data_IF_536825522763
#
_entry.id   IF_536825522763
#
_cell.length_a   1.000
_cell.length_b   1.000
_cell.length_c   1.000
_cell.angle_alpha   90.00
_cell.angle_beta   90.00
_cell.angle_gamma   90.00
#
_symmetry.space_group_name_H-M   'P 1'
#
loop_
_entity.id
_entity.type
_entity.pdbx_description
1 polymer ?
#
# COMPACT_ATOMS: atom_id res chain seq x y z
N UNK A 1 1.00 -9.55 -13.91
CA UNK A 1 -0.06 -8.26 -13.84
C UNK A 1 -0.99 -7.58 -14.70
N UNK A 2 -2.24 -7.15 -14.49
CA UNK A 2 -3.01 -6.98 -15.41
C UNK A 2 -3.44 -5.83 -14.89
N UNK A 3 -3.94 -4.77 -15.83
CA UNK A 3 -4.87 -3.43 -15.46
C UNK A 3 -6.40 -4.22 -15.07
N UNK A 4 -6.69 -3.22 -14.33
CA UNK A 4 -8.07 -2.85 -14.14
C UNK A 4 -8.78 -1.45 -13.97
N UNK A 5 -10.59 -1.49 -14.13
CA UNK A 5 -11.21 -0.48 -13.93
C UNK A 5 -11.55 -0.78 -12.83
N UNK A 6 -11.40 0.19 -12.09
CA UNK A 6 -12.29 0.79 -10.97
C UNK A 6 -12.94 1.71 -10.67
N UNK A 7 -14.22 1.35 -10.44
CA UNK A 7 -15.32 1.94 -10.51
C UNK A 7 -15.89 2.17 -8.63
N UNK A 8 -16.03 3.71 -8.69
CA UNK A 8 -17.37 4.02 -8.03
C UNK A 8 -18.40 4.66 -8.36
N UNK A 9 -19.11 5.22 -7.10
CA UNK A 9 -20.45 5.54 -7.85
C UNK A 9 -20.39 6.56 -9.03
N UNK A 10 -19.33 7.70 -8.76
CA UNK A 10 -19.53 8.49 -9.78
C UNK A 10 -18.64 8.42 -10.75
N UNK A 11 -17.52 7.73 -10.87
CA UNK A 11 -16.05 7.42 -11.90
C UNK A 11 -15.48 6.25 -11.63
N UNK A 12 -15.67 5.58 -13.31
CA UNK A 12 -14.48 4.45 -13.56
C UNK A 12 -13.12 5.34 -13.65
N UNK A 13 -11.97 4.59 -13.39
CA UNK A 13 -10.70 5.04 -13.69
C UNK A 13 -9.97 4.17 -13.61
N UNK A 14 -9.17 3.49 -14.77
CA UNK A 14 -8.20 2.67 -15.38
C UNK A 14 -7.28 3.02 -14.76
N UNK A 15 -6.51 1.71 -14.16
CA UNK A 15 -5.39 1.40 -13.52
C UNK A 15 -4.68 0.56 -14.36
N UNK A 16 -3.11 0.85 -14.12
CA UNK A 16 -2.29 -0.33 -14.92
C UNK A 16 -1.13 0.24 -14.36
N UNK A 17 -0.81 -1.41 -13.48
CA UNK A 17 0.25 -1.58 -12.41
C UNK A 17 1.61 -1.78 -13.57
N UNK A 18 2.40 -2.20 -12.31
CA UNK A 18 4.03 -1.75 -13.12
C UNK A 18 4.61 -0.01 -12.94
N UNK A 19 5.61 -0.19 -13.33
CA UNK A 19 6.80 -0.99 -14.07
C UNK A 19 7.22 -2.37 -13.19
N UNK A 20 8.12 -3.17 -13.21
CA UNK A 20 8.87 -4.03 -12.85
C UNK A 20 9.27 -3.80 -11.41
N UNK A 21 10.01 -2.41 -11.53
CA UNK A 21 10.51 -2.09 -10.80
C UNK A 21 10.04 -1.73 -9.44
N UNK A 22 8.77 -1.20 -9.83
CA UNK A 22 7.69 -0.52 -8.20
C UNK A 22 7.52 -2.39 -7.35
N UNK A 23 8.05 -3.73 -7.64
CA UNK A 23 7.76 -4.61 -7.16
C UNK A 23 8.99 -4.65 -6.54
N UNK A 24 9.77 -4.00 -6.32
CA UNK A 24 11.26 -3.92 -5.82
C UNK A 24 11.15 -3.84 -4.37
N UNK A 25 11.99 -4.45 -3.24
CA UNK A 25 11.90 -4.23 -2.47
C UNK A 25 11.60 -2.83 -1.24
N UNK A 26 12.56 -2.06 -1.50
CA UNK A 26 12.58 -1.09 -1.09
C UNK A 26 11.61 0.05 -1.48
N UNK A 27 11.05 0.24 -2.85
CA UNK A 27 9.62 0.59 -3.72
C UNK A 27 8.60 0.00 -2.60
N UNK A 28 8.09 -1.34 -2.50
CA UNK A 28 6.98 -1.83 -1.85
C UNK A 28 7.51 -1.05 -0.42
N UNK A 29 8.57 -1.06 0.44
CA UNK A 29 8.37 -0.37 1.98
C UNK A 29 8.36 0.71 1.79
N UNK A 30 8.84 1.70 0.84
CA UNK A 30 8.79 3.19 0.77
C UNK A 30 7.64 3.97 -0.27
N UNK A 31 6.98 2.70 -0.68
CA UNK A 31 5.66 3.82 -1.46
C UNK A 31 4.23 2.94 -0.88
N UNK A 32 4.50 1.72 -0.33
CA UNK A 32 3.46 0.83 0.20
C UNK A 32 2.63 -0.45 -0.78
N UNK A 33 1.40 -0.48 -0.75
CA UNK A 33 1.28 -1.67 -1.53
C UNK A 33 0.71 -0.95 -2.69
N UNK A 34 1.46 -2.03 -4.04
CA UNK A 34 1.55 -1.45 -4.91
C UNK A 34 0.63 -2.33 -6.37
N UNK A 35 0.33 -3.08 -5.65
CA UNK A 35 -0.44 -4.20 -6.91
C UNK A 35 -2.16 -4.13 -6.10
N UNK A 36 -2.75 -4.76 -6.76
CA UNK A 36 -4.03 -4.97 -6.22
C UNK A 36 -4.07 -6.45 -5.88
N UNK A 37 -5.19 -7.62 -5.00
CA UNK A 37 -4.28 -9.04 -5.16
C UNK A 37 -5.75 -9.48 -6.43
N UNK A 38 -6.66 -8.60 -6.75
CA UNK A 38 -7.61 -9.26 -8.05
C UNK A 38 -6.95 -9.39 -9.51
N UNK A 39 -5.36 -8.10 -9.50
CA UNK A 39 -5.20 -7.81 -10.55
C UNK A 39 -3.22 -9.02 -10.97
N UNK A 40 -3.51 -9.65 -9.91
CA UNK A 40 -2.61 -10.81 -10.60
C UNK A 40 -2.66 -12.01 -10.16
N UNK A 41 -1.71 -13.36 -11.11
CA UNK A 41 -1.71 -14.40 -11.65
C UNK A 41 -0.05 -14.79 -10.94
N UNK A 42 -0.21 -15.57 -9.88
CA UNK A 42 0.77 -16.51 -9.30
C UNK A 42 1.16 -17.56 -9.36
N UNK A 43 2.73 -18.30 -9.93
CA UNK A 43 2.56 -19.71 -9.51
C UNK A 43 2.38 -20.30 -8.41
N UNK A 44 1.38 -21.24 -8.04
CA UNK A 44 1.53 -21.79 -6.41
C UNK A 44 2.55 -22.02 -6.30
N UNK A 45 3.30 -22.42 -6.75
CA UNK A 45 4.73 -23.02 -5.98
C UNK A 45 5.62 -21.49 -5.06
N UNK A 46 5.32 -20.45 -6.07
CA UNK A 46 6.01 -19.64 -5.75
C UNK A 46 5.28 -19.10 -4.33
N UNK A 47 3.85 -18.99 -4.03
CA UNK A 47 3.10 -18.32 -2.93
C UNK A 47 3.59 -19.50 -1.57
N UNK A 48 3.83 -20.68 -1.97
CA UNK A 48 4.03 -21.98 -1.13
C UNK A 48 5.19 -21.80 -0.70
N UNK A 49 6.65 -21.36 -1.45
CA UNK A 49 7.92 -21.12 -0.89
C UNK A 49 7.79 -19.72 -0.43
N UNK A 50 7.16 -19.22 -0.34
CA UNK A 50 7.34 -18.39 1.01
C UNK A 50 6.01 -18.11 2.25
N UNK A 51 5.51 -19.19 2.62
CA UNK A 51 4.58 -19.79 3.64
C UNK A 51 3.47 -18.88 3.50
N UNK A 52 2.79 -18.50 2.14
CA UNK A 52 1.40 -18.44 1.84
C UNK A 52 1.06 -16.75 2.43
N UNK A 53 -0.30 -17.18 2.47
CA UNK A 53 -0.51 -15.76 2.63
C UNK A 53 -0.58 -16.18 4.72
N UNK A 54 -0.42 -14.51 5.12
CA UNK A 54 -0.37 -14.84 6.67
C UNK A 54 -2.03 -15.08 7.08
N UNK A 55 -1.40 -15.23 8.60
CA UNK A 55 -3.42 -15.36 9.47
C UNK A 55 -2.85 -14.69 10.35
N UNK A 56 -2.08 -14.09 10.88
CA UNK A 56 -2.16 -12.64 12.02
C UNK A 56 -3.24 -11.88 11.73
N UNK A 57 -3.71 -12.00 13.52
CA UNK A 57 -4.95 -11.05 13.21
C UNK A 57 -4.24 -9.73 12.63
N UNK A 58 -3.56 -9.14 13.22
CA UNK A 58 -3.04 -7.95 13.47
C UNK A 58 -2.29 -7.31 12.13
N UNK A 59 -2.32 -7.70 11.04
CA UNK A 59 -2.32 -7.36 9.45
C UNK A 59 -3.23 -8.53 8.47
N UNK A 60 -4.57 -7.80 8.97
CA UNK A 60 -5.90 -8.24 8.52
C UNK A 60 -6.17 -6.96 7.48
N UNK A 61 -6.45 -7.08 6.15
CA UNK A 61 -6.54 -6.02 5.32
C UNK A 61 -5.53 -5.05 4.95
N UNK A 62 -4.33 -6.14 5.47
CA UNK A 62 -2.53 -5.86 4.13
C UNK A 62 -2.02 -7.38 4.02
N UNK A 63 -2.59 -8.52 4.21
CA UNK A 63 -2.10 -10.04 3.98
C UNK A 63 -1.30 -9.90 2.72
N UNK A 64 -2.32 -9.19 1.51
CA UNK A 64 -1.44 -9.19 0.56
C UNK A 64 -0.11 -8.18 -0.18
N UNK A 65 -0.17 -7.12 0.89
CA UNK A 65 1.10 -6.29 1.17
C UNK A 65 2.31 -7.06 1.79
N UNK A 66 1.92 -7.71 2.84
CA UNK A 66 2.93 -8.92 3.30
C UNK A 66 3.35 -10.15 2.21
N UNK A 67 2.55 -10.37 1.47
CA UNK A 67 3.23 -11.11 0.62
C UNK A 67 3.76 -10.71 -0.38
N UNK A 68 3.17 -9.95 -0.68
CA UNK A 68 4.08 -8.92 -2.28
C UNK A 68 5.24 -8.97 -1.69
N UNK A 69 6.07 -8.44 -0.37
CA UNK A 69 7.00 -8.02 0.42
C UNK A 69 8.10 -9.57 0.13
N UNK A 70 7.22 -10.54 0.89
CA UNK A 70 7.81 -11.81 1.20
C UNK A 70 8.26 -12.55 -0.46
N UNK A 71 7.34 -12.30 -1.57
CA UNK A 71 8.03 -12.45 -3.01
C UNK A 71 8.85 -11.08 -3.36
N UNK A 72 8.92 -10.18 -2.98
CA UNK A 72 9.98 -9.33 -4.11
C UNK A 72 11.62 -9.42 -3.26
N UNK A 73 11.48 -10.41 -1.81
CA UNK A 73 12.96 -11.39 -1.69
C UNK A 73 13.52 -12.33 -2.02
N UNK A 74 12.53 -12.64 -3.01
CA UNK A 74 12.64 -13.60 -4.26
C UNK A 74 13.31 -13.49 -5.77
N UNK A 75 14.21 -13.78 -6.35
CA UNK A 75 14.46 -13.88 -7.50
C UNK A 75 13.49 -14.10 -8.90
N UNK A 76 12.45 -13.59 -8.69
CA UNK A 76 11.14 -13.49 -9.03
C UNK A 76 11.04 -13.11 -10.38
N UNK A 77 10.69 -13.39 -11.70
CA UNK A 77 10.07 -12.89 -12.94
C UNK A 77 8.86 -11.93 -13.20
N UNK A 78 9.02 -10.76 -13.11
CA UNK A 78 7.73 -10.14 -13.24
C UNK A 78 7.02 -10.24 -14.95
N UNK A 79 5.84 -10.08 -15.10
CA UNK A 79 5.52 -9.62 -16.16
C UNK A 79 3.94 -8.46 -16.29
N UNK A 80 4.36 -7.45 -16.78
CA UNK A 80 2.92 -6.52 -16.57
C UNK A 80 2.71 -6.50 -17.86
N UNK A 81 0.99 -6.07 -18.43
CA UNK A 81 0.47 -6.14 -19.13
C UNK A 81 -0.46 -5.02 -19.22
N UNK A 82 -0.14 -3.93 -19.82
CA UNK A 82 -1.57 -3.53 -20.42
C UNK A 82 -3.02 -3.16 -20.66
N UNK A 83 -3.34 -4.42 -20.41
CA UNK A 83 -4.38 -5.19 -20.87
C UNK A 83 -5.14 -4.83 -19.81
N UNK A 84 -6.75 -4.45 -19.48
CA UNK A 84 -7.50 -4.16 -18.78
C UNK A 84 -8.48 -5.87 -18.63
N UNK A 85 -8.12 -6.85 -17.00
CA UNK A 85 -8.87 -7.67 -17.53
C UNK A 85 -9.43 -7.91 -16.53
N UNK A 86 -9.67 -7.15 -15.42
CA UNK A 86 -10.61 -7.01 -14.26
C UNK A 86 -11.16 -5.82 -13.54
N UNK A 87 -12.48 -5.70 -12.94
CA UNK A 87 -13.11 -4.37 -12.43
C UNK A 87 -12.72 -4.57 -11.10
N UNK A 88 -12.48 -3.58 -10.10
CA UNK A 88 -12.57 -3.07 -9.05
C UNK A 88 -13.33 -2.76 -8.78
N UNK A 89 -14.73 -3.15 -8.08
CA UNK A 89 -15.63 -1.92 -6.78
C UNK A 89 -15.28 -1.72 -5.72
N UNK A 90 -15.27 -0.29 -5.76
CA UNK A 90 -14.89 0.35 -4.49
C UNK A 90 -16.51 0.74 -4.00
N UNK A 91 -17.00 0.43 -3.11
CA UNK A 91 -17.85 1.27 -2.31
C UNK A 91 -17.43 1.25 -0.47
N UNK A 92 -18.37 2.25 -0.09
CA UNK A 92 -18.26 2.66 1.18
C UNK A 92 -18.15 1.49 3.07
N UNK A 93 -18.72 0.57 2.13
CA UNK A 93 -18.25 -0.95 3.08
C UNK A 93 -17.32 -1.47 2.67
N UNK A 94 -16.83 -1.34 1.79
CA UNK A 94 -15.59 -2.14 1.50
C UNK A 94 -14.16 -2.05 2.37
N UNK A 95 -13.31 -3.37 2.98
CA UNK A 95 -12.58 -3.01 4.00
C UNK A 95 -11.21 -1.94 3.68
N UNK A 96 -11.00 -2.05 2.27
CA UNK A 96 -10.24 -0.80 1.95
C UNK A 96 -10.74 0.65 2.02
N UNK A 97 -12.08 0.77 2.67
CA UNK A 97 -12.46 2.33 3.16
C UNK A 97 -12.10 2.39 4.46
N UNK A 98 -11.48 1.48 5.64
CA UNK A 98 -11.18 1.94 7.15
C UNK A 98 -9.69 2.63 6.70
N UNK A 99 -9.56 3.61 6.66
CA UNK A 99 -8.42 4.29 6.38
C UNK A 99 -7.26 4.18 7.37
N UNK A 100 -7.54 4.04 9.06
CA UNK A 100 -6.63 3.93 10.09
C UNK A 100 -6.64 2.41 10.17
N UNK A 101 -7.43 1.51 10.24
CA UNK A 101 -7.16 -0.25 9.96
C UNK A 101 -6.13 -0.77 8.78
N UNK A 102 -6.57 -0.19 7.90
CA UNK A 102 -5.50 -0.77 6.93
C UNK A 102 -3.77 -0.06 7.06
N UNK A 103 -3.94 1.32 7.99
CA UNK A 103 -2.95 2.02 8.08
C UNK A 103 -2.16 1.18 9.16
N UNK A 104 -2.36 0.63 10.16
CA UNK A 104 -2.52 -0.42 11.24
C UNK A 104 -1.95 -1.20 10.69
N UNK A 105 -2.62 -1.85 9.93
CA UNK A 105 -2.40 -3.26 9.34
C UNK A 105 -0.60 -3.22 8.65
N UNK A 106 -1.23 -2.38 7.71
CA UNK A 106 0.41 -1.98 6.82
C UNK A 106 1.52 -1.98 8.10
N UNK A 107 1.63 -0.78 8.51
CA UNK A 107 2.43 -0.66 9.79
C UNK A 107 3.45 -1.72 10.26
N UNK A 108 2.15 -2.61 10.90
CA UNK A 108 2.59 -4.18 11.11
C UNK A 108 3.37 -5.24 10.41
N UNK A 109 2.65 -4.90 9.23
CA UNK A 109 3.81 -5.34 8.11
C UNK A 109 4.98 -5.18 8.32
N UNK A 110 5.47 -3.75 7.82
CA UNK A 110 6.41 -3.11 7.64
C UNK A 110 7.50 -3.04 9.02
N UNK A 111 7.03 -3.35 10.33
CA UNK A 111 8.04 -3.56 11.21
C UNK A 111 8.45 -5.03 11.46
N UNK A 112 7.38 -6.08 10.71
CA UNK A 112 7.85 -7.51 10.85
C UNK A 112 8.98 -8.00 9.75
N UNK A 113 9.30 -6.67 8.77
CA UNK A 113 10.03 -7.31 7.50
C UNK A 113 11.32 -6.40 7.75
N UNK A 114 11.24 -4.96 8.42
CA UNK A 114 12.39 -3.93 8.62
C UNK A 114 13.17 -4.29 10.22
N UNK A 115 14.62 -4.26 9.64
CA UNK A 115 15.38 -4.42 11.62
C UNK A 115 16.04 -2.80 10.92
N UNK A 116 16.69 -2.14 10.44
CA UNK A 116 17.17 -0.85 10.27
C UNK A 116 16.32 0.40 10.59
N UNK A 117 16.33 0.72 11.47
CA UNK A 117 15.56 1.95 11.92
C UNK A 117 15.65 3.31 11.11
N UNK A 118 16.29 3.78 10.24
CA UNK A 118 16.22 4.85 9.63
C UNK A 118 15.37 4.42 8.14
N UNK A 119 15.45 2.84 7.29
CA UNK A 119 14.73 3.16 6.44
C UNK A 119 12.96 2.25 7.35
N UNK A 120 12.99 1.87 8.32
CA UNK A 120 11.51 2.06 9.37
C UNK A 120 10.99 3.34 9.19
N UNK A 121 11.75 4.12 10.37
CA UNK A 121 11.37 5.26 9.81
C UNK A 121 10.42 5.59 8.84
N UNK A 122 11.20 5.93 7.80
CA UNK A 122 10.69 6.04 6.62
C UNK A 122 9.72 5.19 6.20
N UNK A 123 9.54 4.03 5.94
CA UNK A 123 8.45 3.57 5.33
C UNK A 123 7.26 3.91 6.61
N UNK A 124 6.98 3.65 7.72
CA UNK A 124 6.19 4.48 8.71
C UNK A 124 5.54 5.51 8.38
N UNK A 125 6.64 6.51 8.03
CA UNK A 125 6.41 8.00 7.98
C UNK A 125 5.62 8.51 6.61
N UNK A 126 5.75 6.98 5.64
CA UNK A 126 5.12 7.08 4.20
C UNK A 126 3.76 6.06 4.68
N UNK A 127 3.38 5.57 5.27
CA UNK A 127 2.31 4.66 5.85
C UNK A 127 0.84 6.06 6.30
N UNK A 128 1.65 7.14 7.49
CA UNK A 128 1.14 8.03 7.87
C UNK A 128 0.93 8.98 6.50
N UNK A 129 1.72 9.62 6.00
CA UNK A 129 1.64 10.44 4.82
C UNK A 129 0.36 9.72 4.09
N UNK A 130 -0.16 8.67 3.24
CA UNK A 130 -0.98 8.16 2.50
C UNK A 130 -1.78 8.18 2.79
N UNK A 131 -1.86 7.84 4.74
CA UNK A 131 -3.39 7.95 5.42
C UNK A 131 -3.93 9.53 5.56
N UNK A 132 -2.92 10.42 5.65
CA UNK A 132 -3.13 11.59 5.37
C UNK A 132 -3.98 11.95 4.30
N UNK A 133 -3.25 11.69 3.04
CA UNK A 133 -4.07 11.98 1.59
C UNK A 133 -4.84 11.53 1.18
N UNK A 134 -5.96 10.08 2.14
CA UNK A 134 -6.72 9.38 1.96
C UNK A 134 -7.85 10.08 2.97
N UNK A 135 -7.45 10.40 4.12
CA UNK A 135 -8.29 11.77 4.97
C UNK A 135 -8.76 12.82 3.76
N UNK A 136 -7.89 13.56 4.02
CA UNK A 136 -7.77 14.34 2.76
C UNK A 136 -8.32 14.80 2.02
N UNK A 137 -8.66 13.43 1.21
CA UNK A 137 -9.32 12.89 0.09
C UNK A 137 -10.93 13.29 0.29
N UNK A 138 -11.17 12.56 1.40
CA UNK A 138 -12.36 12.33 1.67
C UNK A 138 -12.93 13.40 2.74
N UNK A 139 -12.57 14.49 2.99
CA UNK A 139 -12.92 16.21 3.89
C UNK A 139 -12.72 15.81 5.07
N UNK A 140 -11.78 14.88 5.80
CA UNK A 140 -11.81 14.81 7.02
C UNK A 140 -10.20 15.32 7.19
N UNK A 141 -10.54 16.96 7.21
CA UNK A 141 -8.68 17.81 7.71
C UNK A 141 -8.59 17.30 8.55
N UNK A 142 -9.53 17.65 9.75
CA UNK A 142 -8.32 17.04 10.95
C UNK A 142 -7.70 15.67 11.14
N UNK A 143 -8.29 14.33 10.73
CA UNK A 143 -7.48 13.33 10.80
C UNK A 143 -6.56 13.45 9.71
N UNK A 144 -6.52 14.00 8.46
CA UNK A 144 -5.64 14.39 7.71
C UNK A 144 -4.30 15.01 7.98
N UNK A 145 -4.41 15.99 9.18
CA UNK A 145 -3.31 16.84 9.51
C UNK A 145 -2.93 15.78 10.86
N UNK A 146 -3.43 15.02 11.59
CA UNK A 146 -3.08 14.28 12.67
C UNK A 146 -2.16 13.40 11.71
N UNK A 147 -2.25 12.57 10.93
CA UNK A 147 -1.71 11.54 9.78
C UNK A 147 -0.23 12.28 9.80
N UNK A 148 -0.68 13.47 9.14
CA UNK A 148 0.69 14.19 8.67
C UNK A 148 2.13 14.56 9.53
N UNK A 149 1.05 15.25 10.70
CA UNK A 149 2.06 15.19 11.96
C UNK A 149 2.88 13.78 12.81
N UNK A 150 2.44 12.86 12.27
CA UNK A 150 2.67 11.35 12.73
C UNK A 150 3.81 11.47 11.39
N UNK A 151 3.67 11.26 10.58
CA UNK A 151 4.37 10.84 9.35
C UNK A 151 5.63 11.84 9.71
N UNK A 152 5.67 13.52 9.63
CA UNK A 152 6.54 14.15 10.16
C UNK A 152 7.44 13.99 11.10
N UNK A 153 7.17 13.94 12.22
CA UNK A 153 7.48 13.32 13.38
C UNK A 153 8.60 12.09 13.44
N UNK A 154 8.19 11.13 12.13
CA UNK A 154 9.08 9.70 11.58
C UNK A 154 10.14 10.19 10.97
N UNK A 155 10.20 11.28 9.76
CA UNK A 155 11.05 11.94 8.84
C UNK A 155 10.49 13.69 8.50
N UNK A 156 11.16 13.90 9.45
CA UNK A 156 11.57 15.40 8.91
C UNK A 156 11.78 15.77 7.71
N UNK A 157 12.97 15.14 7.10
CA UNK A 157 13.14 15.53 5.94
C UNK A 157 12.26 15.58 4.45
N UNK A 158 11.00 14.85 4.67
CA UNK A 158 9.78 14.54 3.69
C UNK A 158 8.91 16.06 3.40
N UNK A 159 10.18 16.83 2.37
CA UNK A 159 9.72 17.85 2.08
C UNK A 159 7.95 18.09 1.59
N UNK A 160 7.84 17.05 1.41
CA UNK A 160 6.04 16.99 0.72
C UNK A 160 4.76 16.95 1.55
N UNK A 161 5.38 16.79 3.15
CA UNK A 161 4.46 16.71 4.30
C UNK A 161 4.31 17.77 4.63
N UNK A 162 5.03 18.80 4.58
CA UNK A 162 4.92 20.47 4.82
C UNK A 162 4.00 21.19 4.01
N UNK A 163 4.39 20.60 2.77
CA UNK A 163 2.89 21.28 1.72
C UNK A 163 1.80 20.91 1.69
N UNK A 164 1.47 18.99 2.66
CA UNK A 164 -0.04 18.95 3.16
C UNK A 164 -0.29 19.40 4.59
N UNK A 165 0.62 19.88 5.11
CA UNK A 165 0.34 20.43 6.48
C UNK A 165 -0.36 21.82 6.04
N UNK A 166 -0.23 22.76 5.21
CA UNK A 166 -0.66 24.03 5.07
C UNK A 166 -2.02 24.05 4.77
N UNK A 167 -2.05 23.00 3.45
CA UNK A 167 -3.69 22.69 2.90
C UNK A 167 -4.19 22.15 3.41
N UNK A 168 -3.99 21.26 4.65
CA UNK A 168 -5.38 20.39 5.79
C UNK A 168 -5.68 21.17 6.87
#
# INVERSE_FOLDING_TARGET
>A
CHGEYWNNEDKTTKVIYGPEDNFKLEKLLLRGNCISLSAIVIKKEKIIDVDCFSTKQEIITAEDYDLWIKLSKQNLKLHFTTKVLGTYQIHKNSESSNIIRNTHASIKVIEGHIKDQVLLNKALSNCWKIAGKLYYKNGSNKDAFKSFMKSLRLNLYDITIYFYLIIS
#
